data_IF_427456167524
#
_entry.id   IF_427456167524
#
_cell.length_a   1.000
_cell.length_b   1.000
_cell.length_c   1.000
_cell.angle_alpha   90.00
_cell.angle_beta   90.00
_cell.angle_gamma   90.00
#
_symmetry.space_group_name_H-M   'P 1'
#
loop_
_entity.id
_entity.type
_entity.pdbx_description
1 polymer ?
#
# COMPACT_ATOMS: atom_id res chain seq x y z
N UNK A 1 -11.33 1.90 -45.13
CA UNK A 1 -9.90 1.53 -45.20
C UNK A 1 -9.24 2.51 -43.88
N UNK A 2 -9.04 2.45 -42.92
CA UNK A 2 -7.76 3.36 -42.18
C UNK A 2 -6.53 3.04 -42.87
N UNK A 3 -5.82 3.89 -44.00
CA UNK A 3 -4.53 4.48 -43.99
C UNK A 3 -3.46 4.11 -42.90
N UNK A 4 -2.60 2.14 -43.19
CA UNK A 4 -1.48 1.95 -42.64
C UNK A 4 -0.12 3.06 -42.75
N UNK A 5 -0.46 4.28 -42.00
CA UNK A 5 0.99 4.77 -41.56
C UNK A 5 2.00 4.36 -41.13
N UNK A 6 2.56 3.38 -41.18
CA UNK A 6 4.06 3.10 -40.63
C UNK A 6 4.48 4.06 -39.74
N UNK A 7 4.34 3.79 -38.41
CA UNK A 7 4.91 4.27 -37.73
C UNK A 7 6.13 3.80 -37.37
N UNK A 8 7.40 3.50 -37.86
CA UNK A 8 8.44 2.97 -37.70
C UNK A 8 8.98 3.89 -36.82
N UNK A 9 8.74 3.04 -35.15
CA UNK A 9 9.14 3.43 -33.91
C UNK A 9 10.60 2.74 -34.00
N UNK A 10 11.73 3.07 -34.49
CA UNK A 10 13.09 2.58 -34.58
C UNK A 10 13.29 3.53 -33.72
N UNK A 11 13.99 2.45 -32.60
CA UNK A 11 15.12 2.56 -31.37
C UNK A 11 14.22 3.73 -30.39
N UNK A 12 13.51 4.59 -30.72
CA UNK A 12 13.24 5.16 -29.64
C UNK A 12 11.26 4.90 -29.00
N UNK A 13 10.88 3.64 -28.55
CA UNK A 13 9.63 3.63 -27.78
C UNK A 13 10.15 3.84 -26.22
N UNK A 14 11.21 3.82 -25.67
CA UNK A 14 11.41 3.74 -24.11
C UNK A 14 11.30 5.37 -23.61
N UNK A 15 11.58 6.31 -24.49
CA UNK A 15 11.20 6.98 -24.31
C UNK A 15 9.81 7.76 -23.06
N UNK A 16 8.61 6.79 -22.47
CA UNK A 16 7.72 6.54 -21.99
C UNK A 16 7.49 5.11 -21.76
N UNK A 17 7.96 5.16 -19.94
CA UNK A 17 7.43 4.49 -18.98
C UNK A 17 6.52 4.70 -18.08
N UNK A 18 6.35 3.94 -17.51
CA UNK A 18 5.67 3.94 -16.30
C UNK A 18 6.46 3.84 -14.43
N UNK A 19 6.00 4.57 -14.21
CA UNK A 19 7.36 5.29 -12.42
C UNK A 19 7.55 4.38 -11.84
N UNK A 20 6.30 3.52 -11.61
CA UNK A 20 6.36 2.00 -10.52
C UNK A 20 7.15 1.38 -11.27
N UNK A 21 7.67 0.67 -12.85
CA UNK A 21 8.82 -0.18 -13.29
C UNK A 21 9.72 -0.26 -12.68
N UNK A 22 10.88 0.80 -12.53
CA UNK A 22 11.83 0.84 -11.75
C UNK A 22 11.95 0.38 -10.01
N UNK A 23 10.99 1.18 -9.41
CA UNK A 23 10.27 0.95 -8.11
C UNK A 23 10.10 -0.60 -7.67
N UNK A 24 9.40 -1.03 -8.61
CA UNK A 24 9.13 -3.07 -8.24
C UNK A 24 9.95 -3.33 -8.28
N UNK A 25 10.83 -3.41 -9.38
CA UNK A 25 11.97 -4.34 -10.01
C UNK A 25 12.89 -4.23 -8.66
N UNK A 26 13.19 -3.06 -8.20
CA UNK A 26 14.36 -2.78 -6.92
C UNK A 26 13.28 -3.67 -5.62
N UNK A 27 12.17 -2.94 -5.44
CA UNK A 27 11.63 -4.14 -4.40
C UNK A 27 11.84 -5.48 -4.01
N UNK A 28 11.39 -6.09 -5.39
CA UNK A 28 11.11 -7.76 -6.46
C UNK A 28 12.88 -7.82 -5.63
N UNK A 29 13.68 -7.77 -5.83
CA UNK A 29 15.48 -7.83 -5.86
C UNK A 29 15.30 -7.87 -4.24
N UNK A 30 14.98 -6.95 -3.67
CA UNK A 30 15.28 -6.26 -2.19
C UNK A 30 14.56 -7.81 -1.37
N UNK A 31 13.21 -7.85 -1.83
CA UNK A 31 12.04 -9.11 -0.92
C UNK A 31 12.44 -10.70 -1.46
N UNK A 32 12.94 -10.67 -2.57
CA UNK A 32 13.28 -12.32 -3.04
C UNK A 32 14.76 -12.64 -3.23
N UNK A 33 15.18 -13.67 -2.80
CA UNK A 33 16.36 -14.12 -2.46
C UNK A 33 16.74 -14.97 -4.30
N UNK A 34 15.53 -15.63 -5.01
CA UNK A 34 15.49 -16.05 -5.76
C UNK A 34 15.73 -15.24 -7.41
N UNK A 35 15.27 -13.93 -7.21
CA UNK A 35 15.56 -12.96 -8.12
C UNK A 35 16.60 -12.45 -7.87
N UNK A 36 17.17 -12.45 -6.40
CA UNK A 36 18.86 -11.70 -6.83
C UNK A 36 20.03 -12.73 -7.03
N UNK A 37 19.12 -14.68 -7.01
CA UNK A 37 20.27 -15.49 -8.23
C UNK A 37 20.01 -15.22 -9.50
N UNK A 38 19.11 -14.73 -9.99
CA UNK A 38 19.08 -14.09 -11.29
C UNK A 38 17.86 -14.93 -12.09
N UNK A 39 17.08 -15.01 -11.79
CA UNK A 39 15.86 -15.65 -12.17
C UNK A 39 14.91 -14.55 -12.63
N UNK A 40 15.24 -14.07 -14.26
CA UNK A 40 14.65 -13.09 -14.87
C UNK A 40 12.72 -13.74 -14.73
N UNK A 41 12.53 -14.65 -15.22
CA UNK A 41 10.98 -15.22 -15.35
C UNK A 41 10.04 -14.71 -14.40
N UNK A 42 10.60 -15.42 -13.76
CA UNK A 42 10.22 -15.24 -11.92
C UNK A 42 9.91 -13.43 -11.59
N UNK A 43 11.53 -12.51 -11.91
CA UNK A 43 11.12 -12.09 -11.98
C UNK A 43 10.06 -10.83 -12.89
N UNK A 44 9.80 -11.23 -14.06
CA UNK A 44 9.32 -10.78 -14.91
C UNK A 44 7.23 -11.07 -14.69
N UNK A 45 7.38 -12.07 -13.89
CA UNK A 45 5.99 -12.49 -13.65
C UNK A 45 5.15 -12.09 -12.05
N UNK A 46 6.58 -11.72 -11.42
CA UNK A 46 6.17 -11.09 -10.28
C UNK A 46 6.08 -9.80 -10.62
N UNK A 47 6.46 -8.97 -11.35
CA UNK A 47 7.06 -7.90 -11.73
C UNK A 47 5.34 -7.42 -12.59
N UNK A 48 5.34 -8.00 -13.75
CA UNK A 48 3.99 -8.06 -14.20
C UNK A 48 2.37 -8.26 -13.02
N UNK A 49 2.59 -8.48 -11.93
CA UNK A 49 1.49 -9.04 -11.20
C UNK A 49 1.58 -7.67 -10.74
N UNK A 50 2.92 -7.53 -9.69
CA UNK A 50 3.17 -6.04 -9.23
C UNK A 50 2.47 -4.76 -9.71
N UNK A 51 2.80 -4.53 -11.13
CA UNK A 51 2.46 -3.36 -12.01
C UNK A 51 1.36 -3.52 -12.24
N UNK A 52 0.33 -4.51 -12.34
CA UNK A 52 -1.00 -4.58 -12.30
C UNK A 52 -1.56 -4.05 -11.45
N UNK A 53 -1.22 -4.09 -10.05
CA UNK A 53 -2.32 -4.03 -9.07
C UNK A 53 -1.75 -2.21 -8.52
N UNK A 54 -1.15 -1.76 -9.36
CA UNK A 54 -0.27 -0.14 -9.00
C UNK A 54 -1.26 0.60 -10.27
N UNK A 55 -2.15 2.07 -9.12
CA UNK A 55 -2.04 3.01 -10.45
C UNK A 55 -1.66 3.23 -11.70
N UNK A 56 -1.32 3.04 -13.15
CA UNK A 56 -0.51 3.56 -13.64
C UNK A 56 -0.11 4.62 -14.21
N UNK A 57 1.25 5.22 -14.14
CA UNK A 57 1.74 6.51 -13.99
C UNK A 57 2.67 6.79 -15.04
N UNK A 58 2.52 7.19 -16.76
CA UNK A 58 3.65 6.92 -17.39
C UNK A 58 3.92 8.42 -17.42
N UNK A 59 5.21 8.82 -17.50
CA UNK A 59 6.62 9.55 -17.91
C UNK A 59 7.51 9.74 -18.50
N UNK A 60 7.84 10.69 -19.13
CA UNK A 60 9.12 10.66 -19.16
C UNK A 60 10.81 10.63 -19.07
N UNK A 61 10.83 11.08 -17.79
CA UNK A 61 12.05 11.09 -16.64
C UNK A 61 11.48 10.73 -15.52
N UNK A 62 11.98 10.20 -14.47
CA UNK A 62 12.10 10.31 -13.23
C UNK A 62 12.04 11.59 -12.10
N UNK A 63 13.00 12.36 -12.85
CA UNK A 63 13.52 13.56 -12.37
C UNK A 63 12.02 14.69 -12.84
N UNK A 64 11.46 14.39 -13.55
CA UNK A 64 10.64 15.35 -13.46
C UNK A 64 9.56 15.17 -12.82
N UNK A 65 9.34 13.47 -12.08
CA UNK A 65 8.30 13.36 -11.05
C UNK A 65 8.72 13.38 -10.24
N UNK A 66 10.04 12.93 -9.14
CA UNK A 66 10.41 13.36 -8.05
C UNK A 66 10.18 14.42 -7.78
N UNK A 67 10.57 15.48 -8.15
CA UNK A 67 10.66 17.35 -7.92
C UNK A 67 9.64 17.75 -7.78
N UNK A 68 7.90 17.18 -8.10
CA UNK A 68 6.44 17.69 -7.76
C UNK A 68 5.90 16.51 -6.70
N UNK A 69 6.46 15.37 -6.06
CA UNK A 69 6.06 14.88 -5.01
C UNK A 69 6.91 15.01 -3.57
N UNK A 70 5.96 15.72 -2.88
CA UNK A 70 6.60 15.53 -1.14
C UNK A 70 7.21 14.39 -0.74
N UNK A 71 7.58 13.97 0.19
CA UNK A 71 8.77 13.42 0.84
C UNK A 71 7.76 12.51 1.43
N UNK A 72 6.39 12.83 2.06
CA UNK A 72 5.28 11.70 2.53
C UNK A 72 4.86 10.60 1.30
N UNK A 73 4.47 11.93 -0.21
CA UNK A 73 3.98 10.97 -1.61
C UNK A 73 5.00 9.74 -1.36
N UNK A 74 6.31 9.96 -1.70
CA UNK A 74 7.15 9.02 -1.97
C UNK A 74 7.15 7.93 -1.02
N UNK A 75 7.12 8.14 0.33
CA UNK A 75 6.65 7.26 1.20
C UNK A 75 5.62 6.51 1.21
N UNK A 76 4.19 7.10 0.94
CA UNK A 76 3.29 6.13 0.59
C UNK A 76 3.53 5.68 -0.65
N UNK A 77 3.85 5.86 -1.41
CA UNK A 77 4.28 5.30 -3.06
C UNK A 77 5.27 3.66 -2.98
N UNK A 78 6.29 4.14 -1.70
CA UNK A 78 7.03 2.70 -1.39
C UNK A 78 6.43 1.96 -0.19
N UNK A 79 5.54 2.28 0.46
CA UNK A 79 4.77 1.34 0.67
C UNK A 79 3.71 0.87 0.02
N UNK A 80 3.39 1.19 -0.92
CA UNK A 80 2.55 0.87 -1.80
C UNK A 80 3.07 -0.30 -2.99
N UNK A 81 4.38 -0.11 -3.65
CA UNK A 81 5.23 -0.63 -3.88
C UNK A 81 5.53 -2.36 -3.25
N UNK A 82 5.81 -2.28 -2.27
CA UNK A 82 5.89 -2.93 -1.34
C UNK A 82 5.30 -3.68 -0.73
N UNK A 83 3.86 -3.41 -0.35
CA UNK A 83 2.80 -4.55 -0.14
C UNK A 83 2.59 -5.08 -1.72
N UNK A 84 2.59 -4.30 -2.60
CA UNK A 84 2.02 -4.73 -3.90
C UNK A 84 3.19 -5.75 -4.68
N UNK A 85 4.38 -5.72 -4.21
CA UNK A 85 5.77 -6.70 -4.46
C UNK A 85 5.27 -8.20 -3.62
N UNK A 86 4.88 -7.69 -2.02
CA UNK A 86 4.67 -8.82 -1.53
C UNK A 86 3.21 -10.08 -1.87
N UNK A 87 2.44 -9.39 -2.08
CA UNK A 87 1.20 -9.57 -2.75
C UNK A 87 1.40 -10.97 -3.82
N UNK A 88 2.43 -9.73 -5.11
CA UNK A 88 2.68 -10.39 -6.29
C UNK A 88 3.37 -11.92 -6.26
N UNK A 89 4.42 -11.86 -5.01
CA UNK A 89 5.72 -12.76 -4.51
C UNK A 89 4.52 -14.28 -3.97
N UNK A 90 3.89 -14.08 -3.17
CA UNK A 90 3.15 -14.80 -2.95
C UNK A 90 2.12 -15.69 -3.47
N UNK A 91 1.68 -14.71 -4.68
CA UNK A 91 1.25 -14.95 -5.77
C UNK A 91 1.37 -16.32 -7.09
N UNK A 92 2.79 -15.70 -7.28
CA UNK A 92 3.48 -16.35 -8.57
C UNK A 92 3.97 -17.52 -7.57
N UNK A 93 4.49 -17.87 -6.14
CA UNK A 93 5.36 -18.51 -5.65
C UNK A 93 3.88 -19.54 -5.78
N UNK A 94 2.62 -19.27 -5.20
CA UNK A 94 1.59 -20.56 -4.76
C UNK A 94 0.99 -20.97 -6.42
N UNK A 95 0.51 -20.45 -7.26
CA UNK A 95 0.38 -20.71 -8.37
C UNK A 95 1.24 -21.46 -9.18
N UNK A 96 3.10 -21.59 -8.95
CA UNK A 96 4.35 -22.56 -9.22
C UNK A 96 3.65 -23.64 -8.42
N UNK A 97 3.17 -24.12 -7.12
CA UNK A 97 2.90 -24.90 -6.40
C UNK A 97 1.42 -25.68 -6.96
N UNK A 98 0.75 -25.12 -7.99
CA UNK A 98 -0.90 -25.39 -8.69
C UNK A 98 -1.63 -25.34 -7.27
N UNK A 99 -1.50 -24.04 -6.24
CA UNK A 99 -2.47 -23.56 -5.53
C UNK A 99 -3.58 -22.57 -6.66
N UNK A 100 -4.20 -22.36 -6.19
CA UNK A 100 -4.98 -21.07 -6.87
C UNK A 100 -5.34 -20.00 -5.76
N UNK A 101 -4.23 -19.09 -5.71
CA UNK A 101 -4.08 -17.76 -4.58
C UNK A 101 -5.18 -16.64 -4.88
N UNK A 102 -6.06 -16.55 -4.39
CA UNK A 102 -6.88 -15.19 -4.52
C UNK A 102 -5.98 -13.85 -3.34
N UNK A 103 -5.55 -13.02 -4.26
CA UNK A 103 -4.92 -11.56 -4.34
C UNK A 103 -5.91 -10.69 -3.49
N UNK A 104 -5.76 -9.66 -2.75
CA UNK A 104 -6.50 -9.23 -2.26
C UNK A 104 -6.61 -7.77 -3.10
N UNK A 105 -7.73 -7.37 -2.87
CA UNK A 105 -8.89 -6.19 -3.86
C UNK A 105 -7.44 -5.31 -4.30
N UNK A 106 -7.99 -4.33 -5.19
CA UNK A 106 -6.81 -3.42 -5.35
C UNK A 106 -8.02 -1.98 -5.44
N UNK A 107 -6.84 -1.91 -4.14
CA UNK A 107 -7.24 0.11 -3.56
C UNK A 107 -6.64 0.76 -4.60
N UNK A 108 -6.81 1.13 -5.70
CA UNK A 108 -6.57 2.17 -7.00
C UNK A 108 -6.91 3.62 -6.33
N UNK A 109 -6.09 3.75 -5.33
CA UNK A 109 -5.92 4.97 -5.09
C UNK A 109 -5.24 5.93 -5.60
N UNK A 110 -5.59 6.69 -6.47
CA UNK A 110 -4.53 7.65 -7.54
C UNK A 110 -3.88 8.33 -6.01
N UNK A 111 -2.50 8.58 -5.97
CA UNK A 111 -1.64 9.41 -5.22
C UNK A 111 -2.14 10.90 -5.86
N UNK A 112 -2.80 11.82 -5.35
CA UNK A 112 -2.86 13.16 -5.33
C UNK A 112 -1.58 14.16 -5.43
N UNK A 113 -1.21 14.24 -6.47
CA UNK A 113 0.09 14.52 -6.48
C UNK A 113 -0.35 16.03 -6.34
N UNK A 114 0.90 17.33 -6.10
CA UNK A 114 0.60 18.78 -5.75
C UNK A 114 0.03 19.40 -7.05
N UNK A 115 -0.22 18.79 -8.43
CA UNK A 115 -0.85 19.19 -9.76
C UNK A 115 -2.36 19.57 -8.88
N UNK A 116 -2.74 17.80 -8.59
CA UNK A 116 -3.97 17.18 -8.78
C UNK A 116 -4.46 18.25 -7.09
N UNK A 117 -4.85 19.50 -7.65
CA UNK A 117 -6.01 20.29 -6.56
C UNK A 117 -6.98 19.63 -6.32
N UNK A 118 -7.77 19.67 -5.54
CA UNK A 118 -8.65 19.18 -4.95
C UNK A 118 -10.08 20.69 -5.33
N UNK A 119 -10.26 20.57 -5.95
CA UNK A 119 -12.11 21.79 -6.29
C UNK A 119 -12.94 21.84 -5.23
N UNK A 120 -12.38 22.28 -4.25
CA UNK A 120 -13.62 22.91 -3.27
C UNK A 120 -15.41 22.70 -3.65
N UNK A 121 -15.70 21.79 -3.81
CA UNK A 121 -16.82 22.03 -3.54
C UNK A 121 -17.54 22.20 -3.05
N UNK A 122 -18.58 23.58 -2.55
CA UNK A 122 -19.19 24.49 -2.05
C UNK A 122 -20.37 24.23 -1.37
N UNK A 123 -20.57 22.85 -1.04
CA UNK A 123 -21.34 21.88 -0.51
C UNK A 123 -21.37 21.04 1.22
N UNK A 124 -20.68 21.56 2.10
CA UNK A 124 -21.15 21.57 3.58
C UNK A 124 -21.02 22.53 4.42
N UNK A 125 -21.49 23.62 4.32
CA UNK A 125 -22.24 24.30 5.64
C UNK A 125 -23.32 23.75 6.21
N UNK A 126 -23.50 23.73 7.64
CA UNK A 126 -24.33 23.82 8.39
C UNK A 126 -24.60 21.97 8.66
N UNK A 127 -24.07 21.25 9.81
CA UNK A 127 -24.43 20.62 10.64
C UNK A 127 -23.72 20.41 11.93
N UNK A 128 -23.24 21.23 12.72
CA UNK A 128 -22.82 21.38 13.68
C UNK A 128 -23.62 20.95 15.18
N UNK A 129 -23.55 19.57 15.55
CA UNK A 129 -23.88 19.51 17.50
C UNK A 129 -24.76 19.55 17.85
N UNK A 130 -25.63 19.04 18.42
CA UNK A 130 -26.49 18.77 19.69
C UNK A 130 -25.95 18.00 20.40
N UNK A 131 -25.33 18.01 21.73
CA UNK A 131 -24.65 17.12 22.49
C UNK A 131 -25.86 16.72 23.45
N UNK A 132 -26.07 15.66 23.80
CA UNK A 132 -26.55 15.15 24.92
C UNK A 132 -26.30 14.42 25.48
N UNK A 133 -26.74 14.16 26.94
CA UNK A 133 -25.99 13.94 28.17
C UNK A 133 -26.41 12.40 29.07
N UNK A 134 -25.59 11.59 29.01
CA UNK A 134 -25.88 10.00 29.78
C UNK A 134 -27.00 10.52 31.32
N UNK A 135 -28.21 10.40 30.91
CA UNK A 135 -28.85 10.53 32.41
C UNK A 135 -28.34 9.65 33.05
N UNK A 136 -28.91 9.22 34.91
CA UNK A 136 -28.55 8.61 35.81
C UNK A 136 -29.37 7.25 36.24
N UNK A 137 -29.20 6.00 36.39
CA UNK A 137 -30.23 5.03 37.23
C UNK A 137 -29.12 4.54 38.00
N UNK A 138 -29.25 4.35 38.94
CA UNK A 138 -29.35 3.26 40.34
C UNK A 138 -30.67 2.62 39.98
N UNK A 139 -30.90 1.33 40.87
CA UNK A 139 -30.58 1.14 41.72
C UNK A 139 -30.91 -0.41 41.91
N UNK A 140 -30.08 -1.72 42.46
CA UNK A 140 -30.57 -2.70 43.41
C UNK A 140 -31.16 -4.14 42.58
N UNK A 141 -30.27 -5.16 43.16
CA UNK A 141 -29.74 -5.92 43.96
C UNK A 141 -29.87 -7.42 43.96
N UNK A 142 -29.09 -8.42 44.83
CA UNK A 142 -28.39 -8.15 46.38
C UNK A 142 -26.88 -9.01 46.20
N UNK A 143 -25.95 -9.13 46.85
CA UNK A 143 -25.57 -9.33 48.24
C UNK A 143 -25.00 -10.70 47.82
N UNK A 144 -23.96 -10.45 48.80
CA UNK A 144 -23.00 -11.71 49.55
C UNK A 144 -22.22 -12.39 49.03
N UNK A 145 -20.38 -12.51 49.86
CA UNK A 145 -19.88 -11.96 51.07
C UNK A 145 -18.80 -12.83 51.00
N UNK A 146 -17.67 -12.56 52.47
CA UNK A 146 -16.47 -13.00 51.77
C UNK A 146 -15.82 -12.37 51.25
N UNK A 147 -13.77 -11.97 51.55
CA UNK A 147 -13.18 -12.43 52.47
C UNK A 147 -11.63 -13.04 51.34
N UNK A 148 -10.85 -12.63 52.16
CA UNK A 148 -9.92 -11.63 52.92
C UNK A 148 -8.49 -11.55 52.69
N UNK A 149 -7.57 -10.34 53.06
CA UNK A 149 -6.74 -10.16 53.33
C UNK A 149 -5.35 -10.02 51.89
N UNK A 150 -4.42 -8.92 51.72
CA UNK A 150 -3.24 -8.68 51.83
C UNK A 150 -2.89 -8.68 52.69
N UNK A 151 -1.23 -8.63 52.44
CA UNK A 151 -0.34 -7.76 51.89
C UNK A 151 1.28 -8.62 51.86
N UNK A 152 1.53 -7.85 50.51
CA UNK A 152 3.04 -7.14 50.63
C UNK A 152 4.56 -7.90 50.75
N UNK A 153 5.65 -7.42 50.44
CA UNK A 153 7.19 -7.70 50.32
C UNK A 153 7.87 -9.13 49.86
N UNK A 154 8.73 -9.11 49.68
CA UNK A 154 10.08 -8.29 49.81
C UNK A 154 11.27 -8.24 48.73
N UNK A 155 12.26 -7.50 48.59
CA UNK A 155 13.57 -7.61 47.96
C UNK A 155 14.43 -8.92 48.50
N UNK A 156 15.15 -8.86 47.15
CA UNK A 156 16.42 -8.83 47.11
C UNK A 156 17.28 -9.49 45.74
N UNK A 157 18.42 -8.67 44.82
CA UNK A 157 19.54 -8.39 45.13
C UNK A 157 19.88 -9.08 45.01
N UNK A 158 21.71 -9.59 44.32
CA UNK A 158 22.72 -10.61 44.25
C UNK A 158 22.11 -11.79 43.87
N UNK A 159 22.96 -12.60 43.30
CA UNK A 159 24.35 -12.59 42.48
C UNK A 159 24.59 -12.80 41.09
#
# INVERSE_FOLDING_TARGET
MLTSRAYAIEDDADFIHNFYERLVVQEAFDQSPRIQQGDRDFLADVACVALNRLPPRYIRHDVDMTFFMSPQDMMEIENKVATAVGDALHYVEARERGEDPRLPPLEVSLIATRADKPVKNPAKAAAKKTDDKPEKTKNTSAAKDTGKKSPAKTTRKKT
#
